data_IF_498377336211
#
_entry.id   IF_498377336211
#
_cell.length_a   1.000
_cell.length_b   1.000
_cell.length_c   1.000
_cell.angle_alpha   90.00
_cell.angle_beta   90.00
_cell.angle_gamma   90.00
#
_symmetry.space_group_name_H-M   'P 1'
#
loop_
_entity.id
_entity.type
_entity.pdbx_description
1 polymer ?
#
# COMPACT_ATOMS: atom_id res chain seq x y z
N UNK A 1 -16.46 10.20 15.37
CA UNK A 1 -17.30 10.29 16.40
C UNK A 1 -16.72 10.27 17.01
N UNK A 2 -15.36 10.74 17.96
CA UNK A 2 -15.23 10.57 18.71
C UNK A 2 -14.77 12.19 19.81
N UNK A 3 -14.35 13.30 19.10
CA UNK A 3 -14.84 14.70 19.76
C UNK A 3 -15.61 14.43 20.21
N UNK A 4 -17.01 14.45 19.52
CA UNK A 4 -18.67 14.42 20.09
C UNK A 4 -18.69 13.93 21.14
N UNK A 5 -18.10 12.79 21.42
CA UNK A 5 -18.74 11.79 22.82
C UNK A 5 -18.03 12.47 23.83
N UNK A 6 -16.20 12.47 23.88
CA UNK A 6 -15.53 13.43 24.85
C UNK A 6 -15.73 14.74 24.85
N UNK A 7 -16.83 15.22 24.39
CA UNK A 7 -17.21 16.64 24.89
C UNK A 7 -18.44 16.84 25.56
N UNK A 8 -19.04 15.59 25.36
CA UNK A 8 -19.87 15.15 26.03
C UNK A 8 -20.19 14.62 27.68
N UNK A 9 -19.05 14.05 28.05
CA UNK A 9 -18.52 13.32 28.82
C UNK A 9 -18.24 14.22 29.98
N UNK A 10 -17.46 14.88 29.65
CA UNK A 10 -16.67 16.04 30.17
C UNK A 10 -15.43 15.46 31.27
N UNK A 11 -15.25 14.12 30.67
CA UNK A 11 -13.78 13.34 31.16
C UNK A 11 -11.89 13.97 31.59
N UNK A 12 -12.48 15.42 30.75
CA UNK A 12 -11.23 16.58 30.61
C UNK A 12 -11.39 17.80 31.40
N UNK A 13 -10.69 17.73 32.35
CA UNK A 13 -10.91 19.27 33.29
C UNK A 13 -10.51 20.02 32.40
N UNK A 14 -11.04 21.19 32.33
CA UNK A 14 -11.15 22.37 31.04
C UNK A 14 -9.86 22.51 30.74
N UNK A 15 -9.18 21.91 29.52
CA UNK A 15 -7.60 22.20 29.21
C UNK A 15 -8.05 23.59 28.83
N UNK A 16 -7.48 24.65 28.99
CA UNK A 16 -8.08 25.90 28.60
C UNK A 16 -8.47 26.03 26.85
N UNK A 17 -9.89 26.62 26.92
CA UNK A 17 -10.11 26.19 26.07
C UNK A 17 -9.80 26.60 24.32
N UNK A 18 -8.58 25.56 24.16
CA UNK A 18 -8.01 25.25 22.85
C UNK A 18 -9.11 25.73 21.60
N UNK A 19 -9.24 26.65 20.93
CA UNK A 19 -9.99 27.35 20.04
C UNK A 19 -9.73 25.52 18.95
N UNK A 20 -11.44 25.78 18.60
CA UNK A 20 -11.95 24.67 17.74
C UNK A 20 -10.51 24.61 16.53
N UNK A 21 -10.32 25.45 15.95
CA UNK A 21 -9.05 25.68 14.47
C UNK A 21 -7.76 25.36 15.13
N UNK A 22 -7.16 25.84 16.48
CA UNK A 22 -6.00 24.93 17.46
C UNK A 22 -5.89 23.45 17.27
N UNK A 23 -7.10 22.93 17.47
CA UNK A 23 -7.32 21.51 17.43
C UNK A 23 -7.19 20.52 16.16
N UNK A 24 -8.12 21.61 15.27
CA UNK A 24 -7.89 21.28 13.86
C UNK A 24 -6.56 20.86 13.31
N UNK A 25 -5.79 22.47 13.40
CA UNK A 25 -4.29 22.33 12.88
C UNK A 25 -3.51 21.11 13.92
N UNK A 26 -3.71 21.47 14.95
CA UNK A 26 -2.85 20.00 15.55
C UNK A 26 -2.94 18.39 15.06
N UNK A 27 -4.44 18.39 14.72
CA UNK A 27 -4.59 17.36 14.11
C UNK A 27 -4.04 16.89 12.58
N UNK A 28 -4.15 17.87 11.88
CA UNK A 28 -3.73 17.97 10.21
C UNK A 28 -2.21 17.80 10.67
N UNK A 29 -1.19 18.48 11.48
CA UNK A 29 -0.02 17.80 11.49
C UNK A 29 0.22 16.80 12.22
N UNK A 30 -0.77 16.35 13.11
CA UNK A 30 -0.66 14.74 13.39
C UNK A 30 -0.33 13.90 12.35
N UNK A 31 -1.58 14.16 11.73
CA UNK A 31 -1.50 13.18 10.59
C UNK A 31 -0.73 13.26 9.50
N UNK A 32 -0.16 14.25 9.32
CA UNK A 32 0.96 14.46 8.13
C UNK A 32 2.59 14.15 9.07
N UNK A 33 2.65 13.91 10.23
CA UNK A 33 3.69 13.25 10.84
C UNK A 33 3.92 11.97 10.67
N UNK A 34 2.11 11.38 11.17
CA UNK A 34 2.30 9.74 10.73
C UNK A 34 2.18 9.20 9.67
N UNK A 35 1.62 9.92 8.66
CA UNK A 35 1.92 9.78 6.90
C UNK A 35 2.91 9.63 6.62
N UNK A 36 3.83 10.15 7.36
CA UNK A 36 5.57 10.16 6.76
C UNK A 36 6.32 8.96 7.25
N UNK A 37 5.71 8.58 8.32
CA UNK A 37 6.27 7.54 8.85
C UNK A 37 5.91 6.15 8.00
N UNK A 38 4.43 6.22 7.79
CA UNK A 38 4.25 4.68 7.07
C UNK A 38 4.73 4.54 5.73
N UNK A 39 4.76 5.81 5.21
CA UNK A 39 5.48 6.00 3.61
C UNK A 39 6.96 5.24 4.02
N UNK A 40 7.87 5.46 4.91
CA UNK A 40 9.27 5.40 5.48
C UNK A 40 8.79 3.87 5.13
N UNK A 41 8.28 3.26 6.47
CA UNK A 41 7.84 1.65 6.32
C UNK A 41 7.71 1.50 5.20
N UNK A 42 6.54 2.23 4.72
CA UNK A 42 6.25 1.29 3.41
C UNK A 42 7.33 1.09 2.43
N UNK A 43 7.68 1.73 2.34
CA UNK A 43 9.13 1.90 1.74
C UNK A 43 10.44 0.79 1.44
N UNK A 44 10.75 0.73 2.77
CA UNK A 44 11.31 -0.17 2.92
C UNK A 44 10.42 -1.61 3.39
N UNK A 45 9.87 -2.01 3.45
CA UNK A 45 8.81 -3.57 3.15
C UNK A 45 8.26 -3.40 1.57
N UNK A 46 8.50 -2.47 0.72
CA UNK A 46 8.25 -2.90 -1.23
C UNK A 46 9.84 -3.27 -1.23
N UNK A 47 10.82 -2.84 -0.66
CA UNK A 47 12.53 -2.90 -1.05
C UNK A 47 12.39 -4.53 -0.82
N UNK A 48 12.25 -5.18 0.39
CA UNK A 48 12.16 -6.29 1.22
C UNK A 48 11.48 -7.35 0.06
N UNK A 49 10.14 -7.01 -0.19
CA UNK A 49 9.19 -8.21 -0.88
C UNK A 49 10.34 -7.94 -2.40
N UNK A 50 10.31 -6.61 -2.90
CA UNK A 50 11.12 -6.91 -4.42
C UNK A 50 12.37 -8.17 -4.09
N UNK A 51 13.39 -7.99 -3.39
CA UNK A 51 14.43 -8.62 -3.23
C UNK A 51 13.59 -10.37 -2.65
N UNK A 52 12.70 -10.54 -1.93
CA UNK A 52 12.37 -11.92 -1.69
C UNK A 52 11.68 -12.72 -3.39
N UNK A 53 10.84 -11.58 -4.12
CA UNK A 53 10.57 -11.85 -4.87
C UNK A 53 11.60 -12.21 -5.99
N UNK A 54 12.51 -11.07 -6.27
CA UNK A 54 13.34 -11.30 -7.30
C UNK A 54 14.24 -12.49 -7.00
N UNK A 55 14.61 -13.21 -5.71
CA UNK A 55 15.31 -14.07 -5.45
C UNK A 55 15.52 -15.25 -5.95
N UNK A 56 14.64 -15.54 -6.82
CA UNK A 56 14.52 -16.57 -7.80
C UNK A 56 14.01 -16.63 -8.71
N UNK A 57 13.80 -15.17 -9.40
CA UNK A 57 14.00 -14.80 -10.89
C UNK A 57 15.21 -14.67 -11.75
N UNK A 58 14.92 -15.63 -12.67
CA UNK A 58 16.40 -15.51 -13.83
C UNK A 58 15.76 -14.72 -14.87
N UNK A 59 17.34 -14.12 -14.90
CA UNK A 59 16.70 -13.06 -15.99
C UNK A 59 16.90 -13.95 -17.67
N UNK A 60 15.69 -14.09 -18.09
CA UNK A 60 15.61 -14.81 -20.03
C UNK A 60 15.65 -13.59 -21.12
N UNK A 61 16.21 -14.12 -21.61
CA UNK A 61 16.83 -13.24 -23.25
C UNK A 61 15.90 -14.94 -24.39
N UNK A 62 14.68 -14.01 -24.97
CA UNK A 62 14.91 -14.58 -26.04
C UNK A 62 15.03 -14.36 -27.34
N UNK A 63 15.24 -15.31 -28.52
CA UNK A 63 15.91 -15.17 -29.78
C UNK A 63 14.39 -15.34 -30.66
N UNK A 64 14.16 -14.70 -32.02
CA UNK A 64 13.59 -14.35 -32.70
C UNK A 64 13.19 -16.37 -33.28
N UNK A 65 12.27 -16.52 -33.37
CA UNK A 65 11.47 -18.13 -33.70
C UNK A 65 11.32 -19.12 -32.18
N UNK A 66 11.70 -18.80 -31.22
CA UNK A 66 11.93 -18.68 -29.91
C UNK A 66 10.28 -19.01 -29.37
N UNK A 67 10.07 -20.09 -28.61
CA UNK A 67 8.71 -20.81 -28.35
C UNK A 67 8.37 -20.47 -26.78
N UNK A 68 8.12 -19.32 -26.15
CA UNK A 68 7.68 -18.93 -24.84
C UNK A 68 5.80 -18.84 -24.89
N UNK A 69 6.04 -19.30 -23.65
CA UNK A 69 4.54 -19.53 -22.88
C UNK A 69 3.87 -17.88 -22.61
N UNK A 70 2.67 -17.61 -23.13
CA UNK A 70 2.17 -16.39 -22.67
C UNK A 70 0.80 -16.95 -22.12
N UNK A 71 0.90 -16.00 -20.43
CA UNK A 71 -0.05 -15.83 -19.94
C UNK A 71 -1.24 -14.71 -20.69
N UNK A 72 -2.04 -15.41 -21.05
CA UNK A 72 -3.23 -15.02 -21.84
C UNK A 72 -4.35 -14.46 -21.09
N UNK A 73 -5.01 -13.21 -19.93
CA UNK A 73 -6.10 -13.14 -19.62
C UNK A 73 -7.34 -14.27 -19.81
N UNK A 74 -7.61 -15.19 -19.48
CA UNK A 74 -8.48 -15.79 -19.82
C UNK A 74 -9.97 -16.03 -19.08
N UNK A 75 -9.83 -15.27 -17.81
CA UNK A 75 -10.54 -15.12 -16.67
C UNK A 75 -10.02 -13.78 -16.13
N UNK A 76 -11.39 -13.40 -15.16
CA UNK A 76 -11.22 -12.08 -14.23
C UNK A 76 -10.45 -12.63 -13.22
N UNK A 77 -10.06 -13.59 -12.81
CA UNK A 77 -9.95 -14.17 -11.30
C UNK A 77 -8.61 -14.37 -11.93
N UNK A 78 -6.98 -13.81 -11.17
CA UNK A 78 -6.00 -14.06 -11.65
C UNK A 78 -5.40 -15.39 -10.79
N UNK A 79 -6.38 -16.18 -9.90
CA UNK A 79 -5.72 -17.07 -9.43
C UNK A 79 -6.40 -18.45 -10.28
N UNK A 80 -7.13 -17.88 -11.18
CA UNK A 80 -7.43 -18.88 -11.91
C UNK A 80 -7.21 -18.91 -13.46
N UNK A 81 -6.28 -17.82 -13.34
CA UNK A 81 -5.42 -17.80 -15.21
C UNK A 81 -4.75 -19.14 -15.39
N UNK A 82 -4.97 -19.96 -16.45
CA UNK A 82 -4.06 -21.35 -16.50
C UNK A 82 -3.30 -20.74 -18.01
N UNK A 83 -2.05 -20.97 -17.90
CA UNK A 83 -1.02 -20.74 -19.14
C UNK A 83 -2.13 -21.32 -20.44
N UNK A 84 -2.09 -20.63 -21.11
CA UNK A 84 -2.53 -21.20 -22.57
C UNK A 84 -1.76 -21.44 -23.73
N UNK A 85 -1.00 -22.54 -24.04
CA UNK A 85 0.03 -23.10 -24.70
C UNK A 85 1.05 -22.23 -24.94
N UNK A 86 2.03 -22.54 -26.02
CA UNK A 86 3.05 -22.01 -26.97
C UNK A 86 2.78 -21.47 -28.04
N UNK A 87 3.45 -20.12 -27.93
CA UNK A 87 3.44 -18.73 -28.93
C UNK A 87 4.67 -18.50 -29.18
N UNK A 88 5.42 -18.66 -30.69
CA UNK A 88 6.81 -17.97 -31.18
C UNK A 88 6.59 -17.09 -31.58
N UNK A 89 7.56 -16.36 -30.98
CA UNK A 89 7.85 -15.05 -31.25
C UNK A 89 8.44 -14.74 -32.67
#
# INVERSE_FOLDING_TARGET
MHILRELWTKEIEEPGVKSSYEYVLNLRERLDDILKIAREELEKAQGRQKHYYDRTAKRRKFSVGEKVLVLLPTDSNKLLMHGRGRLKL
#
